data_IF_218057662671
#
_entry.id   IF_218057662671
#
_cell.length_a   1.000
_cell.length_b   1.000
_cell.length_c   1.000
_cell.angle_alpha   90.00
_cell.angle_beta   90.00
_cell.angle_gamma   90.00
#
_symmetry.space_group_name_H-M   'P 1'
#
loop_
_entity.id
_entity.type
_entity.pdbx_description
1 polymer ?
#
# COMPACT_ATOMS: atom_id res chain seq x y z
N UNK A 1 -20.22 -49.96 -30.79
CA UNK A 1 -19.25 -50.59 -29.67
C UNK A 1 -18.97 -49.85 -28.70
N UNK A 2 -19.90 -50.57 -27.44
CA UNK A 2 -20.03 -51.57 -26.41
C UNK A 2 -18.63 -51.92 -25.97
N UNK A 3 -18.54 -51.54 -24.89
CA UNK A 3 -17.68 -52.47 -23.59
C UNK A 3 -16.62 -52.31 -23.23
N UNK A 4 -15.50 -51.61 -22.37
CA UNK A 4 -15.17 -52.83 -20.94
C UNK A 4 -14.45 -51.78 -20.53
N UNK A 5 -15.04 -50.95 -19.41
CA UNK A 5 -15.04 -51.88 -17.54
C UNK A 5 -14.19 -52.18 -16.75
N UNK A 6 -14.48 -51.42 -15.90
CA UNK A 6 -13.79 -51.41 -14.21
C UNK A 6 -12.62 -52.13 -13.87
N UNK A 7 -12.06 -51.54 -12.70
CA UNK A 7 -12.70 -50.68 -11.88
C UNK A 7 -11.45 -50.69 -10.66
N UNK A 8 -11.15 -50.33 -9.73
CA UNK A 8 -10.96 -50.12 -8.13
C UNK A 8 -11.00 -48.59 -7.15
N UNK A 9 -11.49 -48.69 -6.31
CA UNK A 9 -12.58 -47.81 -5.46
C UNK A 9 -12.10 -47.96 -4.23
N UNK A 10 -11.20 -47.28 -3.27
CA UNK A 10 -12.07 -46.14 -2.98
C UNK A 10 -10.83 -44.48 -2.06
N UNK A 11 -11.77 -43.50 -1.58
CA UNK A 11 -11.25 -42.84 -0.63
C UNK A 11 -10.60 -41.39 -0.99
N UNK A 12 -11.26 -40.18 -1.37
CA UNK A 12 -12.15 -39.32 -0.59
C UNK A 12 -11.34 -38.73 0.38
N UNK A 13 -10.96 -37.26 0.48
CA UNK A 13 -12.32 -36.03 0.96
C UNK A 13 -12.28 -34.91 0.61
N UNK A 14 -12.75 -34.02 -0.34
CA UNK A 14 -13.07 -32.90 -0.08
C UNK A 14 -13.91 -32.17 0.67
N UNK A 15 -13.59 -30.79 1.78
CA UNK A 15 -15.17 -30.49 2.11
C UNK A 15 -15.48 -29.27 1.31
N UNK A 16 -16.99 -29.31 1.11
CA UNK A 16 -17.73 -28.88 0.03
C UNK A 16 -18.16 -27.48 1.37
N UNK A 17 -18.25 -26.34 0.43
CA UNK A 17 -19.13 -25.14 0.63
C UNK A 17 -20.07 -25.54 1.37
N UNK A 18 -20.88 -24.89 2.63
CA UNK A 18 -21.97 -24.94 3.40
C UNK A 18 -22.66 -23.29 3.40
N UNK A 19 -23.79 -22.98 2.43
CA UNK A 19 -24.43 -22.03 2.55
C UNK A 19 -25.38 -22.36 3.87
N UNK A 20 -25.84 -21.66 5.05
CA UNK A 20 -26.79 -21.04 5.76
C UNK A 20 -27.13 -20.06 5.80
N UNK A 21 -28.53 -19.69 4.84
CA UNK A 21 -29.36 -18.75 5.58
C UNK A 21 -29.80 -18.59 6.42
N UNK A 22 -29.78 -17.88 7.79
CA UNK A 22 -31.35 -18.10 8.83
C UNK A 22 -31.62 -16.87 8.86
N UNK A 23 -33.08 -16.17 8.94
CA UNK A 23 -33.71 -15.22 9.92
C UNK A 23 -33.02 -14.33 10.70
N UNK A 24 -33.51 -13.02 10.62
CA UNK A 24 -33.45 -11.72 11.92
C UNK A 24 -34.77 -11.54 12.09
N UNK A 25 -34.27 -11.23 13.34
CA UNK A 25 -35.10 -11.22 14.38
C UNK A 25 -35.29 -9.82 15.21
N UNK A 26 -35.77 -8.54 15.49
CA UNK A 26 -35.54 -7.83 15.79
C UNK A 26 -35.93 -7.10 17.79
N UNK A 27 -35.22 -6.78 17.95
CA UNK A 27 -35.38 -6.40 19.41
C UNK A 27 -34.73 -4.90 19.77
N UNK A 28 -35.58 -3.93 20.13
CA UNK A 28 -34.75 -2.46 20.26
C UNK A 28 -34.13 -2.55 21.41
N UNK A 29 -33.09 -1.99 21.74
CA UNK A 29 -32.95 -0.68 22.06
C UNK A 29 -31.50 0.00 23.07
N UNK A 30 -31.34 1.32 22.84
CA UNK A 30 -30.75 2.86 23.40
C UNK A 30 -29.17 1.96 23.78
N UNK A 31 -28.42 2.57 23.49
CA UNK A 31 -27.22 2.79 23.58
C UNK A 31 -26.10 1.91 24.17
N UNK A 32 -24.55 1.78 22.86
CA UNK A 32 -23.60 2.16 23.48
C UNK A 32 -22.93 1.81 22.20
N UNK A 33 -22.06 3.18 22.03
CA UNK A 33 -20.77 3.03 20.55
C UNK A 33 -19.83 1.91 21.13
N UNK A 34 -19.74 1.22 20.58
CA UNK A 34 -18.53 -0.18 20.07
C UNK A 34 -18.54 -0.64 18.79
N UNK A 35 -17.21 -0.42 18.00
CA UNK A 35 -17.19 -0.92 16.88
C UNK A 35 -17.09 -2.67 17.46
N UNK A 36 -17.98 -3.41 16.55
CA UNK A 36 -17.52 -5.08 17.61
C UNK A 36 -16.42 -5.38 16.12
N UNK A 37 -15.29 -5.21 15.90
CA UNK A 37 -14.25 -6.06 15.05
C UNK A 37 -14.09 -7.41 15.90
N UNK A 38 -14.91 -8.04 15.55
CA UNK A 38 -14.87 -9.84 15.64
C UNK A 38 -14.79 -10.50 14.30
N UNK A 39 -13.89 -10.83 13.81
CA UNK A 39 -13.21 -11.70 13.56
C UNK A 39 -11.36 -11.15 12.94
N UNK A 40 -10.64 -11.19 13.98
CA UNK A 40 -8.74 -11.26 13.01
C UNK A 40 -8.41 -12.01 14.66
N UNK A 41 -7.94 -12.97 13.84
CA UNK A 41 -6.86 -14.02 14.21
C UNK A 41 -5.73 -13.69 13.54
N UNK A 42 -4.72 -12.61 13.56
CA UNK A 42 -3.88 -11.92 12.94
C UNK A 42 -3.07 -10.82 13.54
N UNK A 43 -2.71 -11.20 14.84
CA UNK A 43 -0.88 -10.60 15.19
C UNK A 43 -0.66 -11.27 16.22
N UNK A 44 0.77 -11.13 16.16
CA UNK A 44 1.84 -12.06 16.92
C UNK A 44 1.18 -12.46 18.65
N UNK A 45 0.66 -13.57 18.49
CA UNK A 45 -0.02 -13.68 19.72
C UNK A 45 0.84 -14.28 21.16
N UNK A 46 1.60 -13.30 21.78
CA UNK A 46 2.37 -13.99 23.45
C UNK A 46 1.34 -15.11 23.80
N UNK A 47 1.55 -16.41 23.65
CA UNK A 47 0.72 -17.54 24.22
C UNK A 47 0.17 -17.72 25.75
N UNK A 48 -0.19 -16.73 26.96
CA UNK A 48 -0.40 -17.30 28.26
C UNK A 48 -1.28 -18.20 28.05
N UNK A 49 -0.69 -19.79 27.95
CA UNK A 49 -0.94 -20.62 28.49
C UNK A 49 -0.45 -21.41 29.66
N UNK A 50 -1.26 -21.22 30.72
CA UNK A 50 -0.55 -21.51 32.15
C UNK A 50 0.03 -22.54 32.37
N UNK A 51 1.11 -23.54 31.95
CA UNK A 51 1.40 -24.28 32.17
C UNK A 51 2.91 -24.09 33.10
N UNK A 52 3.34 -24.82 34.52
CA UNK A 52 4.40 -24.50 35.31
C UNK A 52 5.88 -25.45 34.78
N UNK A 53 6.30 -24.86 34.06
CA UNK A 53 7.98 -25.14 33.96
C UNK A 53 8.81 -24.63 32.95
N UNK A 54 10.37 -23.97 33.64
CA UNK A 54 11.00 -22.95 33.18
C UNK A 54 11.12 -21.95 31.78
N UNK A 55 10.54 -21.17 31.82
CA UNK A 55 10.26 -19.99 31.13
C UNK A 55 12.05 -19.28 31.02
N UNK A 56 12.42 -20.28 29.98
CA UNK A 56 13.65 -19.36 29.44
C UNK A 56 13.02 -18.11 28.76
N UNK A 57 12.50 -17.07 29.49
CA UNK A 57 12.36 -16.00 28.32
C UNK A 57 13.12 -15.40 27.29
N UNK A 58 12.95 -16.34 25.94
CA UNK A 58 13.39 -16.07 24.45
C UNK A 58 13.19 -14.67 24.02
N UNK A 59 13.95 -13.54 24.63
CA UNK A 59 13.66 -12.18 24.42
C UNK A 59 14.58 -11.84 23.08
N UNK A 60 14.23 -12.33 22.13
CA UNK A 60 14.44 -12.05 20.72
C UNK A 60 15.38 -10.44 20.82
N UNK A 61 16.96 -10.45 20.62
CA UNK A 61 17.14 -8.43 20.79
C UNK A 61 17.02 -8.65 19.71
N UNK A 62 16.50 -7.24 19.43
CA UNK A 62 16.32 -6.32 18.41
C UNK A 62 17.70 -6.02 17.62
N UNK A 63 18.86 -5.82 18.63
CA UNK A 63 20.09 -5.21 17.20
C UNK A 63 21.02 -6.55 17.76
N UNK A 64 21.81 -6.61 16.90
CA UNK A 64 22.94 -8.11 16.67
C UNK A 64 24.22 -7.10 16.67
N UNK A 65 24.31 -6.28 16.35
CA UNK A 65 25.87 -5.42 16.47
C UNK A 65 26.04 -5.68 14.68
N UNK A 66 25.92 -6.92 14.07
CA UNK A 66 26.40 -7.28 12.55
C UNK A 66 26.70 -6.20 11.37
N UNK A 67 25.82 -5.12 11.93
CA UNK A 67 25.56 -3.77 11.15
C UNK A 67 26.45 -2.41 11.21
N UNK A 68 27.46 -2.61 12.51
CA UNK A 68 27.95 -0.98 12.98
C UNK A 68 29.24 -1.38 12.00
N UNK A 69 29.81 -1.95 11.09
CA UNK A 69 31.12 -2.35 10.12
C UNK A 69 30.30 -1.25 8.87
N UNK A 70 29.09 -0.93 8.31
CA UNK A 70 28.57 -0.56 7.66
C UNK A 70 27.84 -1.52 6.49
N UNK A 71 27.56 -2.50 6.60
CA UNK A 71 27.54 -3.63 5.85
C UNK A 71 25.64 -4.24 6.50
N UNK A 72 25.14 -5.13 5.54
CA UNK A 72 23.89 -5.46 5.81
C UNK A 72 24.13 -6.93 5.59
N UNK A 73 23.07 -7.87 5.59
CA UNK A 73 23.20 -9.55 4.80
C UNK A 73 21.74 -9.10 4.28
N UNK A 74 21.64 -9.53 3.02
CA UNK A 74 19.95 -9.89 2.05
C UNK A 74 19.39 -11.21 2.45
N UNK A 75 18.35 -11.58 2.14
CA UNK A 75 17.43 -12.85 2.29
C UNK A 75 18.21 -14.19 2.07
N UNK A 76 18.94 -14.01 1.18
CA UNK A 76 20.37 -14.85 0.67
C UNK A 76 21.13 -15.41 1.55
N UNK A 77 21.31 -14.64 2.59
CA UNK A 77 23.03 -14.47 3.49
C UNK A 77 24.00 -13.53 2.59
N UNK A 78 23.74 -13.33 1.67
CA UNK A 78 24.79 -12.25 0.93
C UNK A 78 25.13 -11.09 1.89
N UNK A 79 26.17 -10.27 2.06
CA UNK A 79 26.47 -9.18 2.64
C UNK A 79 27.61 -8.36 1.57
N UNK A 80 25.93 -6.90 1.71
CA UNK A 80 26.37 -5.53 0.42
C UNK A 80 26.66 -4.89 1.94
N UNK A 81 27.39 -3.78 1.18
CA UNK A 81 27.29 -2.31 2.15
C UNK A 81 25.57 -1.77 2.36
N UNK A 82 25.75 -0.80 3.31
CA UNK A 82 24.41 -0.26 3.73
C UNK A 82 24.18 0.76 2.88
N UNK A 83 24.73 1.32 1.70
CA UNK A 83 24.40 2.36 0.90
C UNK A 83 24.54 1.59 -0.64
N UNK A 84 24.45 0.15 -0.86
CA UNK A 84 24.24 -0.64 -1.60
C UNK A 84 22.52 -0.48 -2.46
N UNK A 85 22.28 -0.06 -3.73
CA UNK A 85 21.19 0.20 -4.68
C UNK A 85 20.07 -0.85 -3.75
N UNK A 86 20.47 -1.82 -3.45
CA UNK A 86 19.43 -2.95 -2.85
C UNK A 86 18.77 -2.43 -1.32
N UNK A 87 19.59 -1.86 -0.85
CA UNK A 87 19.30 -1.28 0.68
C UNK A 87 18.68 -0.02 0.54
N UNK A 88 18.88 0.84 -0.68
CA UNK A 88 18.71 2.04 -0.58
C UNK A 88 16.87 1.99 -1.31
N UNK A 89 16.16 0.66 -2.27
CA UNK A 89 15.42 0.91 -2.73
C UNK A 89 13.93 0.25 -0.95
N UNK A 90 15.09 -1.00 -0.31
CA UNK A 90 13.83 -1.54 0.59
C UNK A 90 13.97 -0.10 1.29
N UNK A 91 14.94 0.70 1.85
CA UNK A 91 14.64 1.82 2.54
C UNK A 91 13.40 2.59 2.00
N UNK A 92 13.59 2.94 1.04
CA UNK A 92 12.68 4.13 -0.10
C UNK A 92 11.07 3.15 0.30
N UNK A 93 10.83 1.71 0.24
CA UNK A 93 9.81 1.42 0.39
C UNK A 93 9.39 1.03 1.85
N UNK A 94 10.27 1.33 2.83
CA UNK A 94 9.53 0.77 4.11
C UNK A 94 9.20 1.91 4.13
N UNK A 95 10.22 3.52 4.19
CA UNK A 95 9.70 4.83 4.32
C UNK A 95 7.87 5.42 3.81
N UNK A 96 8.15 4.14 2.76
CA UNK A 96 6.63 5.17 2.20
C UNK A 96 5.51 3.66 3.43
N UNK A 97 5.84 3.12 3.27
CA UNK A 97 4.94 2.47 3.88
C UNK A 97 4.54 3.08 5.61
N UNK A 98 5.71 3.46 5.80
CA UNK A 98 5.50 3.97 7.23
C UNK A 98 5.00 5.67 6.66
N UNK A 99 5.15 6.24 6.15
CA UNK A 99 4.26 7.53 5.15
C UNK A 99 2.92 6.88 5.28
N UNK A 100 2.10 5.88 4.82
CA UNK A 100 1.13 5.35 4.90
C UNK A 100 0.22 5.40 5.89
N UNK A 101 1.06 4.49 7.27
CA UNK A 101 0.39 4.66 8.43
C UNK A 101 0.13 6.10 9.21
N UNK A 102 1.16 7.14 9.26
CA UNK A 102 0.82 8.57 9.39
C UNK A 102 -0.72 8.85 8.88
N UNK A 103 -0.82 8.89 7.27
CA UNK A 103 -1.37 9.05 6.21
C UNK A 103 -3.33 8.32 7.02
N UNK A 104 -2.83 7.03 7.33
CA UNK A 104 -4.18 6.22 8.01
C UNK A 104 -4.84 6.88 9.34
N UNK A 105 -3.65 7.14 10.34
CA UNK A 105 -4.24 7.89 11.32
C UNK A 105 -4.84 9.31 11.14
N UNK A 106 -4.69 10.05 10.20
CA UNK A 106 -5.20 11.32 10.09
C UNK A 106 -6.49 11.04 9.26
N UNK A 107 -6.64 9.70 8.37
CA UNK A 107 -7.54 9.52 7.54
C UNK A 107 -8.95 8.75 8.64
N UNK A 108 -8.34 8.27 9.72
CA UNK A 108 -9.32 7.42 10.92
C UNK A 108 -9.55 8.70 11.70
N UNK A 109 -9.38 9.95 11.42
CA UNK A 109 -10.02 11.00 12.22
C UNK A 109 -10.71 11.81 11.20
N UNK A 110 -11.21 11.46 9.92
CA UNK A 110 -11.42 12.22 8.79
C UNK A 110 -13.17 12.24 9.48
N UNK A 111 -13.99 13.20 9.05
CA UNK A 111 -15.57 13.13 9.28
C UNK A 111 -16.28 13.66 8.16
N UNK A 112 -17.17 12.91 7.87
CA UNK A 112 -18.01 12.54 6.30
C UNK A 112 -19.08 12.58 7.04
N UNK A 113 -19.61 14.13 6.73
CA UNK A 113 -21.35 14.20 7.27
C UNK A 113 -22.16 14.23 5.46
N UNK A 114 -21.95 13.62 4.58
CA UNK A 114 -22.70 13.31 3.80
C UNK A 114 -23.91 12.62 3.43
N UNK A 115 -24.77 12.10 2.91
CA UNK A 115 -25.56 11.24 2.63
C UNK A 115 -25.28 10.21 1.68
N UNK A 116 -24.55 10.56 0.81
CA UNK A 116 -23.86 9.65 -0.29
C UNK A 116 -23.79 8.08 0.06
N UNK A 117 -24.67 7.08 -0.24
CA UNK A 117 -24.07 5.86 0.20
C UNK A 117 -22.77 5.21 -0.43
N UNK A 118 -22.44 5.25 -1.44
CA UNK A 118 -21.39 4.85 -2.29
C UNK A 118 -20.07 5.57 -1.65
N UNK A 119 -20.56 6.75 -2.18
CA UNK A 119 -19.20 7.64 -1.16
C UNK A 119 -18.80 7.38 0.29
N UNK A 120 -20.08 6.97 1.33
CA UNK A 120 -19.47 6.28 2.70
C UNK A 120 -18.55 4.57 2.17
N UNK A 121 -19.08 4.12 1.12
CA UNK A 121 -18.89 2.56 1.27
C UNK A 121 -17.47 2.52 1.02
N UNK A 122 -16.90 3.92 -0.31
CA UNK A 122 -15.61 4.20 -0.51
C UNK A 122 -14.53 4.67 0.87
N UNK A 123 -15.38 5.43 1.54
CA UNK A 123 -14.79 6.15 3.13
C UNK A 123 -14.20 5.05 3.43
N UNK A 124 -14.96 4.18 3.61
CA UNK A 124 -15.32 3.26 4.99
C UNK A 124 -14.02 2.10 4.63
N UNK A 125 -13.70 1.50 3.24
CA UNK A 125 -12.93 0.25 2.69
C UNK A 125 -11.33 0.73 2.87
N UNK A 126 -11.49 2.54 2.64
CA UNK A 126 -10.22 3.07 2.34
C UNK A 126 -8.70 2.06 3.63
N UNK A 127 -9.23 2.29 5.23
CA UNK A 127 -8.78 1.77 5.80
C UNK A 127 -7.97 0.52 5.72
N UNK A 128 -8.98 -0.88 5.41
CA UNK A 128 -8.64 -1.75 4.52
C UNK A 128 -7.87 -2.08 3.38
N UNK A 129 -8.16 -0.90 2.57
CA UNK A 129 -7.39 -0.68 1.11
C UNK A 129 -5.63 -0.05 1.68
N UNK A 130 -5.84 0.76 2.59
CA UNK A 130 -4.45 1.53 3.11
C UNK A 130 -3.15 0.17 3.94
N UNK A 131 -4.00 -0.89 4.60
CA UNK A 131 -3.55 -1.39 5.20
C UNK A 131 -3.06 -2.88 4.54
N UNK A 132 -3.87 -3.13 3.09
CA UNK A 132 -3.62 -3.99 2.26
C UNK A 132 -2.20 -3.73 1.59
N UNK A 133 -2.17 -2.69 1.00
CA UNK A 133 -1.13 -1.41 0.62
C UNK A 133 0.35 -2.02 1.45
N UNK A 134 -0.07 -1.96 2.71
CA UNK A 134 1.09 -1.62 3.72
C UNK A 134 1.98 -3.20 3.44
N UNK A 135 0.84 -4.30 3.87
CA UNK A 135 0.83 -5.23 3.60
C UNK A 135 2.01 -5.84 2.24
N UNK A 136 1.17 -5.34 1.27
CA UNK A 136 2.20 -5.36 -0.26
C UNK A 136 3.24 -4.99 -0.81
N UNK A 137 3.28 -3.99 0.44
CA UNK A 137 4.65 -3.47 0.32
C UNK A 137 5.85 -3.99 1.01
N UNK A 138 5.69 -4.77 2.21
CA UNK A 138 6.45 -5.84 2.77
C UNK A 138 6.93 -6.94 1.58
N UNK A 139 5.65 -7.48 0.86
CA UNK A 139 6.07 -8.28 -0.01
C UNK A 139 6.79 -7.83 -1.23
N UNK A 140 6.57 -6.61 -1.52
CA UNK A 140 8.02 -5.88 -3.10
C UNK A 140 9.07 -5.89 -1.63
N UNK A 141 9.52 -5.48 -0.46
CA UNK A 141 10.63 -5.69 0.03
C UNK A 141 11.03 -6.86 0.43
N UNK A 142 10.18 -8.25 -0.25
CA UNK A 142 10.74 -9.26 -0.17
C UNK A 142 11.43 -9.84 -1.01
N UNK A 143 10.60 -8.98 -2.16
CA UNK A 143 11.34 -9.42 -3.84
C UNK A 143 12.32 -8.80 -4.04
N UNK A 144 13.11 -7.00 -3.60
CA UNK A 144 13.73 -6.77 -3.45
C UNK A 144 14.83 -7.58 -2.99
N UNK A 145 14.71 -7.61 -1.98
CA UNK A 145 15.55 -8.10 -0.44
C UNK A 145 16.48 -10.16 -1.27
N UNK A 146 15.72 -10.51 -2.17
CA UNK A 146 16.04 -11.96 -2.84
C UNK A 146 16.85 -11.50 -3.98
N UNK A 147 18.27 -11.89 -4.23
CA UNK A 147 18.75 -12.26 -5.88
C UNK A 147 17.85 -13.21 -6.83
N UNK A 148 18.42 -13.05 -8.04
CA UNK A 148 17.66 -13.87 -8.83
C UNK A 148 18.63 -15.05 -8.97
N UNK A 149 20.21 -15.10 -8.60
CA UNK A 149 20.86 -16.12 -9.51
C UNK A 149 20.59 -17.41 -8.35
N UNK A 150 20.27 -17.45 -6.94
CA UNK A 150 19.87 -17.95 -6.47
C UNK A 150 18.35 -19.13 -6.74
N UNK A 151 18.29 -20.04 -6.91
CA UNK A 151 17.68 -21.03 -7.70
C UNK A 151 16.62 -21.59 -6.74
N UNK A 152 17.26 -21.83 -5.26
CA UNK A 152 15.72 -21.77 -4.48
C UNK A 152 15.10 -20.70 -4.02
N UNK A 153 15.72 -19.38 -4.18
CA UNK A 153 15.28 -17.83 -4.11
C UNK A 153 13.93 -17.96 -4.82
N UNK A 154 14.20 -18.47 -6.36
CA UNK A 154 12.85 -17.87 -7.00
C UNK A 154 11.40 -18.62 -6.19
N UNK A 155 11.95 -19.93 -5.89
CA UNK A 155 11.13 -20.59 -5.04
C UNK A 155 10.52 -19.88 -3.59
N UNK A 156 10.97 -18.96 -3.27
CA UNK A 156 10.93 -18.36 -2.16
C UNK A 156 9.92 -16.94 -2.28
N UNK A 157 10.03 -16.23 -3.28
CA UNK A 157 9.63 -14.77 -3.31
C UNK A 157 7.79 -15.53 -3.14
N UNK A 158 7.30 -14.43 -2.61
CA UNK A 158 5.95 -14.45 -2.22
C UNK A 158 5.39 -14.30 -3.90
N UNK A 159 4.24 -14.50 -4.49
CA UNK A 159 3.49 -14.71 -6.22
C UNK A 159 3.05 -12.82 -5.81
N UNK A 160 3.87 -12.27 -6.76
CA UNK A 160 3.01 -10.83 -6.58
C UNK A 160 2.56 -10.61 -8.29
N UNK A 161 0.92 -10.76 -7.96
CA UNK A 161 0.08 -10.94 -9.48
C UNK A 161 -0.48 -9.41 -10.66
N UNK A 162 -0.46 -9.63 -11.46
CA UNK A 162 -0.91 -8.48 -11.95
C UNK A 162 -2.46 -7.99 -11.51
N UNK A 163 -3.19 -8.94 -10.57
CA UNK A 163 -4.31 -8.42 -9.85
C UNK A 163 -4.42 -7.44 -8.64
N UNK A 164 -3.54 -7.59 -8.39
CA UNK A 164 -2.92 -6.28 -7.39
C UNK A 164 -2.92 -4.94 -8.08
N UNK A 165 -2.92 -4.74 -9.70
CA UNK A 165 -2.71 -3.61 -10.25
C UNK A 165 -3.65 -2.85 -10.73
N UNK A 166 -4.49 -4.05 -10.84
CA UNK A 166 -6.13 -4.27 -11.33
C UNK A 166 -6.86 -3.51 -9.81
N UNK A 167 -6.82 -4.30 -8.83
CA UNK A 167 -7.30 -3.68 -7.71
C UNK A 167 -6.89 -2.15 -7.23
N UNK A 168 -6.17 -1.85 -7.39
CA UNK A 168 -5.42 -0.31 -7.28
C UNK A 168 -6.20 0.58 -8.65
N UNK A 169 -5.90 -0.29 -9.43
CA UNK A 169 -7.17 0.80 -10.59
C UNK A 169 -8.89 0.58 -10.49
N UNK A 170 -9.19 -0.40 -9.96
CA UNK A 170 -11.09 -0.31 -9.47
C UNK A 170 -10.81 0.86 -8.55
N UNK A 171 -10.27 0.53 -7.02
CA UNK A 171 -9.81 1.83 -6.18
C UNK A 171 -9.51 3.22 -6.76
N UNK A 172 -8.75 3.35 -7.50
CA UNK A 172 -8.97 4.59 -7.85
C UNK A 172 -10.51 4.77 -8.91
N UNK A 173 -10.86 4.70 -9.72
CA UNK A 173 -12.35 4.66 -10.83
C UNK A 173 -13.32 4.40 -9.80
N UNK A 174 -12.72 4.00 -8.46
CA UNK A 174 -14.37 3.74 -7.76
C UNK A 174 -14.53 5.38 -6.82
N UNK A 175 -13.10 6.11 -6.84
CA UNK A 175 -13.31 6.88 -5.91
C UNK A 175 -13.52 8.39 -7.00
N UNK A 176 -12.69 8.29 -8.26
CA UNK A 176 -12.61 9.50 -9.15
C UNK A 176 -14.05 9.26 -9.58
N UNK A 177 -14.83 8.78 -10.14
CA UNK A 177 -16.44 8.75 -10.21
C UNK A 177 -17.35 10.18 -9.29
N UNK A 178 -16.87 10.45 -8.21
CA UNK A 178 -16.82 11.16 -7.21
C UNK A 178 -16.60 12.57 -6.96
N UNK A 179 -15.56 12.77 -7.61
CA UNK A 179 -14.60 14.37 -7.52
C UNK A 179 -14.99 14.69 -8.79
N UNK A 180 -14.48 16.24 -7.85
CA UNK A 180 -15.11 17.05 -9.47
C UNK A 180 -13.93 17.13 -10.53
N UNK A 181 -14.06 17.32 -11.71
CA UNK A 181 -12.88 16.85 -12.82
C UNK A 181 -12.03 17.86 -13.23
N UNK A 182 -11.28 17.15 -12.92
CA UNK A 182 -9.58 17.77 -12.86
C UNK A 182 -9.16 18.63 -13.84
N UNK A 183 -9.68 19.81 -13.97
CA UNK A 183 -8.87 20.82 -14.79
C UNK A 183 -7.86 22.02 -15.03
N UNK A 184 -7.29 21.27 -13.87
CA UNK A 184 -6.03 22.87 -14.11
C UNK A 184 -5.35 21.59 -12.56
N UNK A 185 -3.86 21.94 -12.73
CA UNK A 185 -2.58 21.69 -11.67
C UNK A 185 -4.00 22.06 -9.81
N UNK A 186 -3.40 21.25 -9.36
CA UNK A 186 -3.51 21.42 -8.15
C UNK A 186 -2.13 21.68 -7.27
N UNK A 187 -2.47 22.23 -6.25
CA UNK A 187 -0.79 22.37 -5.13
C UNK A 187 -1.57 21.08 -3.95
N UNK A 188 0.02 20.60 -3.60
CA UNK A 188 -0.64 19.51 -2.51
C UNK A 188 -1.14 20.09 -1.41
N UNK A 189 -2.19 19.95 -1.05
CA UNK A 189 -2.74 20.52 1.02
C UNK A 189 -4.09 20.11 0.39
N UNK A 190 -4.85 21.19 1.05
CA UNK A 190 -6.37 21.13 1.11
C UNK A 190 -7.03 20.99 2.97
N UNK A 191 -6.65 19.75 2.94
CA UNK A 191 -6.38 19.07 4.58
C UNK A 191 -5.63 18.16 5.17
N UNK A 192 -5.01 18.42 6.20
CA UNK A 192 -3.92 17.39 6.87
C UNK A 192 -3.63 15.98 6.14
N UNK A 193 -4.95 15.12 6.05
CA UNK A 193 -5.26 13.94 4.96
C UNK A 193 -4.77 13.67 4.12
N UNK A 194 -5.00 14.73 2.86
CA UNK A 194 -4.94 15.21 1.87
C UNK A 194 -3.41 15.61 1.59
N UNK A 195 -2.64 16.49 2.25
CA UNK A 195 -1.61 16.99 2.53
C UNK A 195 -0.58 15.83 2.66
N UNK A 196 -0.82 14.87 3.73
CA UNK A 196 -0.17 13.46 4.12
C UNK A 196 0.21 12.23 2.69
N UNK A 197 -1.53 12.43 2.16
CA UNK A 197 -1.22 12.14 1.21
C UNK A 197 -0.54 12.20 -0.06
N UNK A 198 -1.11 12.75 -0.40
CA UNK A 198 0.74 14.26 -1.41
C UNK A 198 1.73 13.63 -0.86
N UNK A 199 2.31 13.75 0.33
CA UNK A 199 3.80 13.08 0.68
C UNK A 199 3.54 11.61 0.51
N UNK A 200 2.68 10.81 0.72
CA UNK A 200 2.93 9.64 0.51
C UNK A 200 2.76 9.12 -1.14
N UNK A 201 2.10 10.05 -2.00
CA UNK A 201 2.35 9.80 -3.32
C UNK A 201 3.90 10.43 -3.75
N UNK A 202 4.62 11.54 -3.37
CA UNK A 202 5.32 12.28 -3.93
C UNK A 202 6.92 10.59 -3.28
N UNK A 203 6.65 10.03 -2.47
CA UNK A 203 7.70 8.92 -1.67
C UNK A 203 7.86 7.70 -2.51
N UNK A 204 6.22 7.44 -2.87
CA UNK A 204 5.77 6.49 -4.13
C UNK A 204 6.56 6.67 -5.17
N UNK A 205 6.90 8.32 -5.40
CA UNK A 205 7.14 8.35 -7.02
C UNK A 205 8.85 8.42 -6.24
N UNK A 206 9.11 8.44 -5.72
CA UNK A 206 10.57 7.98 -5.12
C UNK A 206 11.18 6.47 -5.37
N UNK A 207 10.68 5.84 -4.11
CA UNK A 207 10.67 4.34 -4.53
C UNK A 207 10.53 3.69 -6.24
N UNK A 208 9.50 4.40 -7.07
CA UNK A 208 9.43 4.25 -8.41
C UNK A 208 10.60 4.45 -8.80
N UNK A 209 11.32 5.45 -8.85
CA UNK A 209 13.02 5.78 -9.52
C UNK A 209 13.87 4.79 -9.01
N UNK A 210 13.78 4.67 -7.40
CA UNK A 210 14.85 3.99 -6.79
C UNK A 210 14.68 2.48 -7.45
N UNK A 211 13.44 1.60 -7.58
CA UNK A 211 12.82 0.38 -8.19
C UNK A 211 13.68 0.54 -9.45
N UNK A 212 13.62 1.43 -10.37
CA UNK A 212 14.05 1.39 -11.78
C UNK A 212 15.31 1.80 -12.14
N UNK A 213 15.91 2.39 -11.27
CA UNK A 213 17.47 1.92 -10.99
C UNK A 213 18.40 0.66 -10.48
N UNK A 214 17.16 -0.14 -10.03
CA UNK A 214 17.36 -1.48 -9.53
C UNK A 214 17.26 -1.92 -10.78
N UNK A 215 16.24 -1.84 -11.70
CA UNK A 215 15.92 -3.02 -12.77
C UNK A 215 17.05 -2.99 -13.42
N UNK A 216 17.71 -2.21 -13.97
CA UNK A 216 18.51 -2.08 -14.88
C UNK A 216 20.04 -2.93 -14.45
N UNK A 217 19.85 -3.68 -13.06
CA UNK A 217 21.24 -3.67 -12.70
C UNK A 217 20.78 -5.48 -12.08
N UNK A 218 19.70 -5.57 -11.51
CA UNK A 218 18.95 -6.96 -10.97
C UNK A 218 17.77 -6.75 -11.19
N UNK A 219 17.15 -7.39 -11.94
CA UNK A 219 15.67 -7.49 -12.55
C UNK A 219 14.56 -7.66 -11.89
N UNK A 220 13.79 -7.15 -11.59
CA UNK A 220 12.87 -6.89 -10.56
C UNK A 220 11.55 -7.46 -11.23
N UNK A 221 10.39 -7.46 -10.58
CA UNK A 221 8.74 -8.34 -11.03
C UNK A 221 8.67 -7.22 -11.67
N UNK A 222 8.44 -7.21 -12.95
CA UNK A 222 7.83 -6.73 -13.69
C UNK A 222 6.41 -5.61 -13.31
N UNK A 223 5.68 -6.66 -12.57
CA UNK A 223 4.12 -6.65 -11.96
C UNK A 223 4.23 -5.40 -10.26
N UNK A 224 5.46 -5.54 -10.21
CA UNK A 224 5.69 -4.69 -8.77
C UNK A 224 5.72 -3.05 -9.47
N UNK A 225 6.93 -3.37 -10.21
CA UNK A 225 7.01 -2.00 -11.12
C UNK A 225 5.96 -1.23 -11.21
N UNK A 226 4.98 -2.04 -12.37
CA UNK A 226 3.49 -1.32 -12.53
C UNK A 226 2.58 -0.95 -11.21
N UNK A 227 2.97 -1.81 -10.23
CA UNK A 227 1.85 -1.61 -9.22
C UNK A 227 2.46 0.05 -8.44
N UNK A 228 3.98 -0.61 -8.03
CA UNK A 228 4.58 1.23 -7.66
C UNK A 228 3.85 2.14 -8.08
N UNK A 229 4.65 2.14 -9.89
CA UNK A 229 3.85 3.60 -10.75
C UNK A 229 2.30 3.62 -10.29
N UNK A 230 1.42 2.75 -10.30
CA UNK A 230 -0.34 2.95 -10.05
C UNK A 230 -0.57 3.45 -8.91
N UNK A 231 0.78 2.95 -7.68
CA UNK A 231 0.04 3.53 -6.50
C UNK A 231 0.07 5.05 -6.28
N UNK A 232 1.17 5.71 -7.05
CA UNK A 232 1.25 7.02 -7.23
C UNK A 232 0.06 7.66 -7.57
N UNK A 233 -0.71 6.86 -8.32
CA UNK A 233 -2.01 7.57 -9.30
C UNK A 233 -3.31 7.55 -7.98
N UNK A 234 -3.10 6.35 -7.29
CA UNK A 234 -4.14 5.90 -6.18
C UNK A 234 -3.87 6.94 -4.96
N UNK A 235 -2.75 7.45 -4.35
CA UNK A 235 -2.39 8.56 -3.52
C UNK A 235 -2.53 9.64 -4.01
N UNK A 236 -2.76 9.94 -5.01
CA UNK A 236 -3.20 11.31 -5.86
C UNK A 236 -4.85 11.55 -5.63
N UNK A 237 -5.32 10.37 -5.78
CA UNK A 237 -7.14 10.03 -6.06
C UNK A 237 -7.15 10.29 -4.78
N UNK A 238 -7.11 9.58 -3.80
CA UNK A 238 -7.09 9.72 -2.38
C UNK A 238 -7.24 10.99 -2.14
N UNK A 239 -5.86 11.54 -2.23
CA UNK A 239 -5.88 12.90 -1.36
C UNK A 239 -7.25 14.21 -2.28
N UNK A 240 -7.06 13.72 -3.09
CA UNK A 240 -8.31 14.69 -3.90
C UNK A 240 -9.47 14.05 -3.18
N UNK A 241 -10.00 13.08 -2.63
CA UNK A 241 -10.97 12.48 -1.88
C UNK A 241 -11.13 12.79 -0.91
N UNK A 242 -10.42 13.02 0.06
CA UNK A 242 -10.11 13.48 1.64
C UNK A 242 -10.69 14.98 1.73
N UNK A 243 -10.00 15.65 0.60
CA UNK A 243 -10.60 17.34 0.42
C UNK A 243 -12.33 17.24 -0.31
N UNK A 244 -12.63 16.59 -0.83
CA UNK A 244 -14.02 15.82 -1.60
C UNK A 244 -14.92 15.89 0.36
N UNK A 245 -14.40 14.86 0.51
CA UNK A 245 -14.99 14.41 2.16
C UNK A 245 -15.23 15.06 2.94
N UNK A 246 -14.23 16.12 3.36
CA UNK A 246 -14.63 17.08 4.31
C UNK A 246 -14.89 18.40 3.38
N UNK A 247 -15.72 18.83 2.35
CA UNK A 247 -16.23 19.24 1.64
C UNK A 247 -15.10 20.58 1.67
N UNK A 248 -13.35 20.85 1.50
CA UNK A 248 -12.66 21.75 1.76
C UNK A 248 -12.31 21.82 0.43
N UNK A 249 -11.43 22.45 -0.43
CA UNK A 249 -11.23 23.42 -1.32
C UNK A 249 -10.02 22.61 -1.83
N UNK A 250 -9.94 22.40 -2.95
CA UNK A 250 -8.34 21.82 -3.66
C UNK A 250 -7.92 23.61 -3.95
N UNK A 251 -6.54 23.98 -3.78
CA UNK A 251 -5.93 25.24 -4.15
C UNK A 251 -4.93 24.79 -5.10
N UNK A 252 -5.93 25.81 -6.18
CA UNK A 252 -5.52 25.39 -7.51
C UNK A 252 -4.21 26.36 -8.48
N UNK A 253 -2.96 25.35 -8.40
CA UNK A 253 -2.12 26.10 -9.15
C UNK A 253 -2.24 27.31 -9.77
N UNK A 254 -1.92 29.04 -9.89
CA UNK A 254 -1.61 29.98 -10.36
C UNK A 254 -0.52 30.17 -10.74
N UNK A 255 -0.41 30.17 -12.04
CA UNK A 255 1.20 30.85 -12.49
C UNK A 255 1.50 32.30 -11.95
N UNK A 256 2.57 32.39 -11.34
CA UNK A 256 2.94 33.65 -11.13
C UNK A 256 3.47 34.52 -12.46
N UNK A 257 2.64 35.84 -12.57
CA UNK A 257 2.85 36.86 -13.32
C UNK A 257 4.35 37.53 -13.25
N UNK A 258 5.01 37.25 -14.25
CA UNK A 258 6.22 38.49 -14.70
C UNK A 258 5.62 39.47 -14.18
N UNK A 259 6.57 40.51 -13.46
CA UNK A 259 6.31 42.14 -14.01
C UNK A 259 6.95 42.36 -15.58
N UNK A 260 6.22 43.26 -15.84
CA UNK A 260 6.01 43.86 -17.33
C UNK A 260 7.86 44.48 -17.60
N UNK A 261 8.16 44.83 -16.52
CA UNK A 261 9.56 45.06 -16.84
C UNK A 261 10.97 43.88 -16.88
N UNK A 262 10.54 42.87 -16.59
CA UNK A 262 11.20 41.28 -16.96
C UNK A 262 11.04 40.99 -17.72
N UNK A 263 9.74 41.16 -18.08
CA UNK A 263 9.14 40.04 -19.27
C UNK A 263 10.26 40.70 -20.56
N UNK A 264 9.78 41.75 -20.95
CA UNK A 264 10.91 42.72 -21.76
C UNK A 264 12.34 42.70 -21.74
N UNK A 265 13.20 42.28 -20.54
CA UNK A 265 13.94 41.37 -20.65
C UNK A 265 14.32 40.03 -21.11
N UNK A 266 13.21 39.40 -20.39
CA UNK A 266 13.15 38.28 -21.02
C UNK A 266 13.17 37.53 -22.48
N UNK A 267 12.34 38.28 -23.11
CA UNK A 267 11.88 38.43 -24.60
C UNK A 267 13.19 38.68 -25.18
N UNK A 268 13.69 39.41 -24.88
CA UNK A 268 15.00 40.57 -25.79
C UNK A 268 16.36 39.38 -25.37
N UNK A 269 16.50 38.25 -24.39
CA UNK A 269 16.97 37.15 -24.67
C UNK A 269 16.84 36.29 -24.95
N UNK A 270 15.48 35.34 -25.23
CA UNK A 270 15.27 34.39 -25.96
C UNK A 270 15.24 35.11 -28.09
N UNK A 271 15.27 36.00 -28.21
CA UNK A 271 15.01 36.70 -29.74
C UNK A 271 16.87 36.80 -29.78
N UNK A 272 17.50 36.67 -28.99
CA UNK A 272 19.07 36.44 -28.94
C UNK A 272 20.01 35.44 -29.60
N UNK A 273 19.22 34.15 -29.57
CA UNK A 273 19.64 32.81 -29.85
C UNK A 273 18.75 32.62 -31.15
#
# INVERSE_FOLDING_TARGET
MIKHSLSFINKLNSPRLIINNYSCSRLNNSSNNLYNYSNSKLYCTTSTENNSSNSNDHHSRIYTKTGDKGTSSLFNGERRAKNDHVFCVLGSVDELSAHIGVAKEYYLNLQYSGTNEKVRECKDQMVQQLEEIQCLLLDVGSHIATPKDSADAFLKRSPFADYHVESVEHWIDAMDVHLPPLRNFILPGGNLQSAQFHVCRSVCRRAERDLVSLDHVDTVNPSVMKYVNRLSDYFFTVARFCVFLTNSQEAVYKRPKVPSEHESKYQRHLEKR
#
